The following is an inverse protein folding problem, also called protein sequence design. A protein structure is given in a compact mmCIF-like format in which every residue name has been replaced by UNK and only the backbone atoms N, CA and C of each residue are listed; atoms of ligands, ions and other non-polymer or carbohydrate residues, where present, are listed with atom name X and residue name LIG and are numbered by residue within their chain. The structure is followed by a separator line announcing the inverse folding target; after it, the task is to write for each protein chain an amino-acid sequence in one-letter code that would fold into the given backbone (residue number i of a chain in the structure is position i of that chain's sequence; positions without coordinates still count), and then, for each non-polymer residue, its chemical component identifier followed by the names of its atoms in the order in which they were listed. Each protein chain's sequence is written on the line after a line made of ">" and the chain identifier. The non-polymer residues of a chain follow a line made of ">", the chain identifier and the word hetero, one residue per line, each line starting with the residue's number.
data_IF_152690494111
#
_entry.id   IF_152690494111
#
_cell.length_a   1.000
_cell.length_b   1.000
_cell.length_c   1.000
_cell.angle_alpha   90.00
_cell.angle_beta   90.00
_cell.angle_gamma   90.00
#
_symmetry.space_group_name_H-M   'P 1'
#
loop_
_entity.id
_entity.type
_entity.pdbx_description
1 polymer ?
#
# COMPACT_ATOMS: atom_id res chain seq x y z
N UNK A 1 86.84 8.20 14.82
CA UNK A 1 87.78 9.25 14.23
C UNK A 1 88.35 9.38 15.86
N UNK A 2 89.97 9.95 15.75
CA UNK A 2 90.96 10.43 16.09
C UNK A 2 90.42 11.43 17.08
N UNK A 3 91.03 11.58 18.04
CA UNK A 3 91.11 13.20 19.17
C UNK A 3 91.73 14.17 18.62
N UNK A 4 90.75 15.22 18.41
CA UNK A 4 91.51 16.62 17.15
C UNK A 4 90.52 16.36 15.95
N UNK A 5 90.41 15.33 15.30
CA UNK A 5 89.87 15.27 14.08
C UNK A 5 88.62 16.08 14.01
N UNK A 6 88.71 17.37 12.61
CA UNK A 6 87.32 17.72 11.98
C UNK A 6 86.53 17.44 11.22
N UNK A 7 85.48 16.03 11.59
CA UNK A 7 84.75 15.12 10.71
C UNK A 7 83.14 15.40 11.37
N UNK A 8 82.44 15.68 10.57
CA UNK A 8 81.48 15.35 10.99
C UNK A 8 80.26 14.45 9.72
N UNK A 9 79.37 13.65 10.42
CA UNK A 9 78.17 12.82 9.88
C UNK A 9 77.16 13.21 9.72
N UNK A 10 76.83 13.79 8.44
CA UNK A 10 75.06 13.89 8.33
C UNK A 10 74.75 12.94 7.26
N UNK A 11 73.20 12.83 7.29
CA UNK A 11 72.47 11.33 6.69
C UNK A 11 71.35 12.27 6.40
N UNK A 12 70.95 12.30 4.76
CA UNK A 12 69.37 12.61 4.51
C UNK A 12 68.47 11.12 4.27
N UNK A 13 67.68 10.95 4.20
CA UNK A 13 66.65 10.38 4.60
C UNK A 13 65.13 10.84 3.62
N UNK A 14 65.05 9.57 2.33
CA UNK A 14 63.95 10.19 1.21
C UNK A 14 63.37 8.74 0.91
N UNK A 15 61.66 9.28 0.70
CA UNK A 15 61.06 8.02 0.26
C UNK A 15 61.08 7.79 -0.90
N UNK A 16 60.88 6.51 -1.85
CA UNK A 16 60.79 6.06 -2.98
C UNK A 16 59.77 6.66 -3.41
N UNK A 17 58.56 7.11 -3.27
CA UNK A 17 57.95 8.11 -3.52
C UNK A 17 56.77 8.97 -2.81
N UNK A 18 56.19 9.42 -3.29
CA UNK A 18 55.36 10.55 -2.11
C UNK A 18 53.42 9.65 -2.21
N UNK A 19 53.45 8.39 -2.54
CA UNK A 19 52.41 7.90 -2.53
C UNK A 19 51.74 7.01 -0.92
N UNK A 20 50.57 7.50 -0.40
CA UNK A 20 50.19 6.71 0.56
C UNK A 20 50.39 5.20 0.51
N UNK A 21 50.56 4.88 1.66
CA UNK A 21 51.04 3.25 1.79
C UNK A 21 51.71 3.11 3.20
N UNK A 22 52.03 1.64 3.04
CA UNK A 22 52.74 1.03 4.95
C UNK A 22 54.39 0.52 3.87
N UNK A 23 55.15 0.26 4.85
CA UNK A 23 56.14 -0.51 4.06
C UNK A 23 56.90 0.23 3.09
N UNK A 24 56.85 1.04 3.25
CA UNK A 24 57.58 1.96 2.26
C UNK A 24 58.67 2.03 2.45
N UNK A 25 60.25 2.11 0.80
CA UNK A 25 61.10 2.17 1.07
C UNK A 25 61.65 3.40 1.43
N UNK A 26 62.66 3.53 2.72
CA UNK A 26 63.29 4.87 3.02
C UNK A 26 64.55 4.68 2.97
N UNK A 27 65.65 5.68 1.50
CA UNK A 27 66.92 5.17 1.30
C UNK A 27 67.55 6.49 2.53
N UNK A 28 68.88 6.20 3.52
CA UNK A 28 69.18 6.77 4.09
C UNK A 28 70.71 6.84 3.48
N UNK A 29 70.86 8.43 3.16
CA UNK A 29 72.15 8.67 2.41
C UNK A 29 73.01 9.49 3.44
N UNK A 30 74.62 8.98 3.75
CA UNK A 30 75.10 9.34 4.80
C UNK A 30 76.03 10.36 3.97
N UNK A 31 76.83 11.39 4.27
CA UNK A 31 78.04 12.07 3.71
C UNK A 31 78.65 12.86 4.57
N UNK A 32 79.86 12.81 4.33
CA UNK A 32 81.13 13.47 5.59
C UNK A 32 81.53 14.95 5.59
N UNK A 33 81.48 15.60 6.59
CA UNK A 33 81.75 17.01 6.20
C UNK A 33 83.09 17.21 7.06
N UNK A 34 83.54 18.43 6.94
CA UNK A 34 84.48 18.90 8.42
C UNK A 34 86.18 19.27 7.45
N UNK A 35 87.19 19.85 7.89
CA UNK A 35 88.48 19.75 7.55
C UNK A 35 89.05 18.35 7.43
N UNK A 36 88.56 17.02 8.13
CA UNK A 36 89.06 16.10 7.81
C UNK A 36 88.23 15.29 7.54
N UNK A 37 87.68 15.46 6.72
CA UNK A 37 86.35 14.11 6.09
C UNK A 37 86.65 13.62 5.31
N UNK A 38 87.87 13.94 4.07
CA UNK A 38 88.27 13.09 3.00
C UNK A 38 89.67 12.24 3.58
N UNK A 39 89.64 11.87 4.97
CA UNK A 39 90.75 10.89 5.62
C UNK A 39 89.91 9.90 5.83
N UNK A 40 88.45 9.77 5.52
CA UNK A 40 87.12 8.79 6.16
C UNK A 40 86.71 8.43 5.29
N UNK A 41 86.15 7.29 5.14
CA UNK A 41 85.28 6.23 4.41
C UNK A 41 83.78 6.92 4.75
N UNK A 42 83.03 6.94 3.66
CA UNK A 42 81.70 7.66 4.07
C UNK A 42 80.60 5.92 4.03
N UNK A 43 79.85 6.16 5.19
CA UNK A 43 79.14 4.71 5.53
C UNK A 43 78.43 4.77 4.40
N UNK A 44 77.77 2.97 4.01
CA UNK A 44 76.94 2.67 3.35
C UNK A 44 75.55 2.66 3.52
N UNK A 45 75.33 3.52 1.98
CA UNK A 45 74.07 3.62 2.82
C UNK A 45 72.91 2.50 2.85
N UNK A 46 72.15 3.11 3.86
CA UNK A 46 70.92 2.07 4.21
C UNK A 46 69.41 2.15 3.73
N UNK A 47 68.51 1.11 3.04
CA UNK A 47 67.69 1.05 2.31
C UNK A 47 66.69 0.20 3.99
N UNK A 48 65.11 0.65 4.45
CA UNK A 48 64.27 0.34 5.50
C UNK A 48 63.42 0.43 4.85
N UNK A 49 62.33 -0.49 4.56
CA UNK A 49 60.83 -1.07 4.26
C UNK A 49 59.84 -0.56 5.63
N UNK A 50 59.66 0.40 6.21
CA UNK A 50 58.96 0.39 7.16
C UNK A 50 58.62 1.44 6.71
N UNK A 51 58.62 2.36 6.12
CA UNK A 51 57.88 3.64 5.92
C UNK A 51 56.35 3.99 5.67
N UNK A 52 55.79 4.55 6.26
CA UNK A 52 54.49 4.63 6.24
C UNK A 52 53.86 6.13 5.66
N UNK A 53 53.24 6.51 4.69
CA UNK A 53 52.34 7.76 4.35
C UNK A 53 51.09 7.26 4.48
N UNK A 54 50.51 8.27 5.13
CA UNK A 54 48.61 8.05 5.86
C UNK A 54 48.20 9.02 4.52
N UNK A 55 46.83 8.95 4.35
CA UNK A 55 45.97 9.10 3.85
C UNK A 55 45.89 11.06 4.02
N UNK A 56 46.05 11.83 3.61
CA UNK A 56 45.30 13.36 3.80
C UNK A 56 44.17 13.73 3.91
N UNK A 57 43.71 13.98 4.64
CA UNK A 57 42.08 14.00 4.97
C UNK A 57 42.07 15.39 4.38
N UNK A 58 40.85 15.61 3.15
CA UNK A 58 40.30 16.62 2.43
C UNK A 58 39.15 17.30 3.13
N UNK A 59 39.11 18.70 3.11
CA UNK A 59 37.59 19.19 3.88
C UNK A 59 37.23 19.63 2.91
N UNK A 60 35.67 19.32 3.02
CA UNK A 60 34.72 20.09 2.38
C UNK A 60 34.01 21.72 2.85
N UNK A 61 34.59 22.24 1.45
CA UNK A 61 34.41 23.72 1.65
C UNK A 61 32.53 23.99 1.86
N UNK A 62 32.17 23.50 0.68
CA UNK A 62 30.81 24.14 0.37
C UNK A 62 30.41 22.99 -0.33
N UNK A 63 28.88 22.69 -0.19
CA UNK A 63 27.98 21.77 -1.10
C UNK A 63 26.73 22.28 -0.99
N UNK A 64 26.24 22.46 -2.34
CA UNK A 64 25.09 22.73 -2.63
C UNK A 64 23.81 22.00 -3.21
N UNK A 65 24.71 20.36 -3.18
CA UNK A 65 23.55 19.41 -3.60
C UNK A 65 22.36 19.53 -2.48
N UNK A 66 21.64 18.98 -2.46
CA UNK A 66 19.97 18.47 -2.18
C UNK A 66 19.25 17.23 -3.04
N UNK A 67 18.71 16.33 -2.02
CA UNK A 67 18.01 15.09 -2.42
C UNK A 67 17.19 15.86 -3.05
N UNK A 68 16.63 14.54 -4.62
CA UNK A 68 15.59 14.79 -5.04
C UNK A 68 14.41 14.21 -4.21
N UNK A 69 13.03 14.55 -4.79
CA UNK A 69 11.67 14.10 -4.16
C UNK A 69 11.94 12.52 -4.62
N UNK A 70 11.37 11.42 -3.49
CA UNK A 70 11.61 10.05 -3.79
C UNK A 70 9.92 9.81 -3.64
N UNK A 71 9.39 9.26 -4.34
CA UNK A 71 8.52 8.44 -4.34
C UNK A 71 8.57 6.98 -3.69
N UNK A 72 8.11 5.96 -2.18
CA UNK A 72 8.35 5.12 -1.91
C UNK A 72 8.02 3.84 -3.01
N UNK A 73 9.96 3.28 -2.78
CA UNK A 73 9.80 2.43 -3.98
C UNK A 73 10.65 0.60 -3.14
N UNK A 74 10.17 1.19 -1.72
CA UNK A 74 11.27 0.19 -1.34
C UNK A 74 13.00 -0.11 -0.75
N UNK A 75 13.51 1.06 -1.22
CA UNK A 75 14.74 0.95 -1.43
C UNK A 75 15.11 2.36 -0.36
N UNK A 76 16.50 2.47 -0.02
CA UNK A 76 16.91 3.51 0.51
C UNK A 76 17.98 4.21 -0.35
N UNK A 77 18.01 3.83 -1.87
CA UNK A 77 18.67 4.86 -2.56
C UNK A 77 18.50 6.11 -2.68
N UNK A 78 18.76 7.19 -2.61
CA UNK A 78 18.72 8.17 -2.75
C UNK A 78 19.52 9.34 -3.74
N UNK A 79 18.36 10.30 -4.52
CA UNK A 79 19.34 10.56 -5.92
C UNK A 79 19.39 12.03 -5.33
N UNK A 80 20.82 12.36 -5.54
CA UNK A 80 21.16 13.94 -5.22
C UNK A 80 21.31 14.99 -6.80
N UNK A 81 20.71 16.00 -6.31
CA UNK A 81 20.62 16.97 -7.36
C UNK A 81 22.18 17.32 -7.15
N UNK A 82 22.38 17.97 -8.76
CA UNK A 82 23.61 18.33 -9.08
C UNK A 82 23.65 19.75 -8.04
N UNK A 83 25.09 19.32 -7.76
CA UNK A 83 25.85 20.66 -7.09
C UNK A 83 27.38 20.75 -6.89
N UNK A 84 28.06 21.62 -6.85
CA UNK A 84 29.57 21.91 -7.00
C UNK A 84 29.76 20.98 -5.34
N UNK A 85 31.01 20.09 -5.37
CA UNK A 85 32.05 19.60 -4.69
C UNK A 85 32.91 20.48 -4.45
N UNK A 86 33.37 21.14 -3.69
CA UNK A 86 34.42 22.17 -3.59
C UNK A 86 35.11 21.63 -2.17
N UNK A 87 36.17 21.20 -2.23
CA UNK A 87 37.05 20.97 -1.51
C UNK A 87 38.81 21.75 -1.23
N UNK A 88 39.03 21.41 0.05
CA UNK A 88 40.81 22.11 0.28
C UNK A 88 41.23 21.31 0.73
N UNK A 89 42.40 21.03 0.69
CA UNK A 89 43.78 20.37 0.72
C UNK A 89 44.45 19.65 0.24
N UNK A 90 43.83 19.49 -1.14
CA UNK A 90 44.71 19.31 -2.44
C UNK A 90 45.94 19.70 -2.67
N UNK A 91 47.20 18.85 -2.94
CA UNK A 91 48.65 19.63 -3.29
C UNK A 91 48.63 19.84 -4.72
N UNK A 92 48.86 21.26 -4.82
CA UNK A 92 49.42 21.43 -6.29
C UNK A 92 49.81 20.51 -7.29
N UNK A 93 49.07 20.04 -8.42
CA UNK A 93 49.43 19.26 -9.49
C UNK A 93 48.94 18.05 -9.21
N UNK A 94 48.32 17.78 -8.26
CA UNK A 94 46.98 16.57 -8.06
C UNK A 94 46.13 16.32 -8.62
N UNK A 95 46.09 15.52 -9.19
CA UNK A 95 44.77 15.22 -10.24
C UNK A 95 43.26 14.07 -9.40
N UNK A 96 42.16 14.97 -8.47
CA UNK A 96 41.43 13.89 -7.98
C UNK A 96 40.19 14.42 -8.60
N UNK A 97 38.75 13.58 -9.00
CA UNK A 97 37.86 13.63 -9.10
C UNK A 97 36.79 13.24 -8.21
N UNK A 98 35.79 13.92 -7.52
CA UNK A 98 35.02 13.29 -6.75
C UNK A 98 33.43 13.35 -7.19
N UNK A 99 33.27 12.24 -6.98
CA UNK A 99 31.43 12.13 -7.02
C UNK A 99 30.86 11.69 -5.91
N UNK A 100 29.62 11.94 -5.95
CA UNK A 100 28.50 11.71 -4.43
C UNK A 100 27.55 10.87 -4.75
N UNK A 101 27.50 9.95 -3.69
CA UNK A 101 25.89 8.90 -3.57
C UNK A 101 25.00 8.81 -2.27
N UNK A 102 23.91 9.27 -2.53
CA UNK A 102 23.21 8.88 -1.54
C UNK A 102 22.64 8.30 -1.08
N UNK A 103 22.16 8.03 0.42
CA UNK A 103 21.74 6.94 0.76
C UNK A 103 20.46 7.06 1.96
N UNK A 104 19.23 7.05 2.01
CA UNK A 104 18.47 7.30 3.15
C UNK A 104 19.18 6.37 4.51
N UNK A 105 18.79 6.90 5.83
CA UNK A 105 18.52 6.00 6.54
C UNK A 105 17.88 4.78 6.55
N UNK A 106 17.04 4.87 6.16
CA UNK A 106 16.19 3.65 5.86
C UNK A 106 14.71 4.47 4.55
N UNK A 107 14.32 2.92 4.01
CA UNK A 107 13.32 3.05 3.11
C UNK A 107 11.85 3.68 3.29
N UNK A 108 11.18 3.58 4.52
CA UNK A 108 9.87 4.50 4.95
C UNK A 108 9.64 5.49 4.74
N UNK A 109 8.68 5.77 4.04
CA UNK A 109 8.15 7.04 3.53
C UNK A 109 8.44 8.10 4.96
N UNK A 110 8.57 9.40 4.38
CA UNK A 110 8.65 10.46 5.60
C UNK A 110 9.36 11.37 5.14
N UNK A 111 9.27 12.30 5.89
CA UNK A 111 9.52 14.15 5.56
C UNK A 111 10.88 14.04 6.46
N UNK A 112 12.15 15.30 5.76
CA UNK A 112 13.15 15.25 6.61
C UNK A 112 14.30 13.92 7.41
N UNK A 113 14.26 12.83 6.62
CA UNK A 113 15.02 11.57 6.70
C UNK A 113 16.25 12.24 6.12
N UNK A 114 17.11 11.47 6.98
CA UNK A 114 18.38 11.78 6.78
C UNK A 114 18.96 10.92 5.70
N UNK A 115 20.13 11.37 5.40
CA UNK A 115 20.79 10.81 3.94
C UNK A 115 21.52 11.30 4.15
N UNK A 116 22.92 9.84 4.47
CA UNK A 116 24.42 10.14 4.44
C UNK A 116 24.57 10.08 2.52
N UNK A 117 25.89 11.27 2.37
CA UNK A 117 26.31 11.42 1.54
C UNK A 117 27.73 10.78 1.22
N UNK A 118 28.13 9.54 0.64
CA UNK A 118 29.43 9.13 0.54
C UNK A 118 30.34 9.77 -0.82
N UNK A 119 31.23 9.85 -0.56
CA UNK A 119 32.36 10.48 -1.84
C UNK A 119 33.15 9.30 -2.28
N UNK A 120 33.22 9.30 -3.20
CA UNK A 120 34.01 8.51 -4.16
C UNK A 120 35.19 9.26 -4.94
N UNK A 121 36.08 9.08 -4.39
CA UNK A 121 37.42 9.78 -5.22
C UNK A 121 38.01 8.86 -5.94
N UNK A 122 38.22 9.43 -7.09
CA UNK A 122 39.29 9.06 -8.65
C UNK A 122 39.81 9.85 -9.24
N UNK A 123 40.82 9.28 -10.09
CA UNK A 123 42.00 10.32 -10.58
C UNK A 123 43.60 9.74 -9.98
N UNK A 124 44.71 10.31 -10.24
CA UNK A 124 46.06 9.68 -10.43
C UNK A 124 46.43 9.85 -8.85
N UNK A 125 45.85 10.65 -8.29
CA UNK A 125 46.10 10.95 -6.87
C UNK A 125 45.09 10.35 -5.81
N UNK A 126 44.24 9.89 -6.32
CA UNK A 126 42.94 9.69 -5.75
C UNK A 126 43.29 8.82 -4.21
N UNK A 127 43.83 7.73 -4.29
CA UNK A 127 44.62 7.42 -3.18
C UNK A 127 45.55 7.90 -2.55
N UNK A 128 46.02 8.92 -2.58
CA UNK A 128 46.74 9.57 -1.52
C UNK A 128 45.35 10.59 -0.64
N UNK A 129 44.41 10.99 -0.82
CA UNK A 129 43.25 11.40 -0.47
C UNK A 129 42.33 10.55 0.48
N UNK A 130 41.61 11.14 1.55
CA UNK A 130 40.27 10.66 2.08
C UNK A 130 39.67 11.63 2.18
N UNK A 131 38.00 11.56 2.10
CA UNK A 131 36.98 12.53 2.37
C UNK A 131 35.71 12.32 3.14
N UNK A 132 35.57 12.93 4.19
CA UNK A 132 34.63 12.21 4.80
C UNK A 132 33.49 12.21 4.00
N UNK A 133 32.60 11.27 4.52
CA UNK A 133 30.84 11.50 4.18
C UNK A 133 30.63 12.69 5.28
N UNK A 134 28.97 13.18 4.51
CA UNK A 134 28.48 14.42 5.29
C UNK A 134 27.01 14.11 5.24
N UNK A 135 25.86 14.37 5.80
CA UNK A 135 24.66 14.28 5.82
C UNK A 135 23.82 15.60 5.17
N UNK A 136 22.77 15.01 4.64
CA UNK A 136 21.72 16.17 4.17
C UNK A 136 20.57 15.66 4.63
N UNK A 137 19.40 16.07 4.53
CA UNK A 137 17.69 16.24 4.80
C UNK A 137 17.01 15.81 3.12
N UNK A 138 16.24 14.59 3.02
CA UNK A 138 14.79 14.39 1.93
C UNK A 138 13.96 14.00 2.26
N UNK A 139 12.71 13.73 1.24
CA UNK A 139 12.02 13.36 1.66
C UNK A 139 11.40 11.62 0.80
N UNK A 140 10.72 11.19 1.59
CA UNK A 140 10.20 9.90 0.68
C UNK A 140 8.53 9.94 0.82
N UNK A 141 7.65 10.32 0.11
CA UNK A 141 6.22 10.63 -0.29
C UNK A 141 5.80 9.24 -0.62
N UNK A 142 4.61 8.49 0.30
CA UNK A 142 4.04 7.66 0.88
C UNK A 142 3.61 7.13 -0.89
N UNK A 143 3.40 5.74 -1.41
CA UNK A 143 3.08 5.63 -2.69
C UNK A 143 1.75 5.56 -3.16
N UNK A 144 1.14 6.19 -3.78
CA UNK A 144 -0.19 5.93 -3.81
C UNK A 144 -1.14 4.68 -4.36
N UNK A 145 -1.56 4.11 -3.69
CA UNK A 145 -1.94 2.56 -3.80
C UNK A 145 -3.38 3.12 -4.78
N UNK A 146 -3.92 2.02 -6.01
CA UNK A 146 -5.19 2.25 -6.55
C UNK A 146 -5.68 1.02 -6.09
N UNK A 147 -7.21 0.72 -6.61
CA UNK A 147 -8.34 -0.60 -7.04
C UNK A 147 -9.05 -0.62 -8.28
N UNK A 148 -8.20 -1.35 -9.04
CA UNK A 148 -9.54 -1.51 -9.95
C UNK A 148 -10.86 -2.34 -9.76
N UNK A 149 -12.18 -2.19 -10.36
CA UNK A 149 -13.27 -2.65 -10.79
C UNK A 149 -14.08 -3.23 -9.05
N UNK A 150 -13.96 -2.24 -8.21
CA UNK A 150 -14.57 -2.83 -6.81
C UNK A 150 -16.38 -2.74 -7.39
N UNK A 151 -16.58 -3.70 -6.73
CA UNK A 151 -18.17 -4.06 -6.58
C UNK A 151 -18.95 -4.31 -5.63
N UNK A 152 -20.30 -3.55 -5.85
CA UNK A 152 -20.85 -2.82 -4.42
C UNK A 152 -22.38 -3.64 -4.63
N UNK A 153 -22.63 -4.70 -3.88
CA UNK A 153 -23.41 -5.55 -3.78
C UNK A 153 -23.95 -5.97 -2.71
N UNK A 154 -25.26 -6.10 -2.76
CA UNK A 154 -26.13 -6.80 -1.61
C UNK A 154 -27.91 -7.10 -2.09
N UNK A 155 -28.14 -8.26 -1.43
CA UNK A 155 -29.58 -8.70 -0.94
C UNK A 155 -30.39 -7.64 -0.01
N UNK A 156 -31.26 -6.83 -0.66
CA UNK A 156 -32.09 -6.25 0.76
C UNK A 156 -31.91 -6.83 2.26
N UNK A 157 -31.93 -5.70 2.99
CA UNK A 157 -31.90 -6.29 4.28
C UNK A 157 -32.36 -4.86 5.62
N UNK A 158 -32.84 -4.02 4.76
CA UNK A 158 -33.53 -3.21 5.48
C UNK A 158 -32.36 -1.64 5.33
N UNK A 159 -31.37 -1.94 5.52
CA UNK A 159 -29.78 -1.26 5.92
C UNK A 159 -29.62 -0.23 4.95
N UNK A 160 -28.94 0.87 5.10
CA UNK A 160 -27.78 1.28 4.35
C UNK A 160 -26.27 1.14 3.79
N UNK A 161 -26.07 0.27 4.55
CA UNK A 161 -24.93 -0.25 4.74
C UNK A 161 -24.12 -1.04 3.43
N UNK A 162 -23.42 -0.32 2.84
CA UNK A 162 -22.90 -1.63 1.68
C UNK A 162 -22.14 -2.52 1.74
N UNK A 163 -21.88 -3.59 1.18
CA UNK A 163 -20.97 -4.62 1.33
C UNK A 163 -20.37 -4.35 0.01
N UNK A 164 -18.86 -4.36 0.47
CA UNK A 164 -17.71 -4.31 -0.50
C UNK A 164 -17.42 -5.81 -1.16
N UNK A 165 -16.69 -5.97 -2.21
CA UNK A 165 -16.08 -7.14 -2.95
C UNK A 165 -15.00 -6.01 -3.51
N UNK A 166 -13.64 -6.20 -2.97
CA UNK A 166 -12.21 -5.38 -3.66
C UNK A 166 -11.85 -5.96 -4.48
N UNK A 167 -11.52 -5.14 -5.63
CA UNK A 167 -11.26 -5.61 -7.02
C UNK A 167 -9.32 -5.91 -6.58
N UNK A 168 -9.04 -5.61 -7.57
CA UNK A 168 -7.27 -5.82 -7.93
C UNK A 168 -6.85 -4.11 -7.17
N UNK A 169 -6.11 -4.73 -6.12
CA UNK A 169 -4.83 -3.48 -5.34
C UNK A 169 -3.85 -4.09 -6.50
N UNK A 170 -3.23 -2.09 -6.63
CA UNK A 170 -2.50 -2.16 -7.51
C UNK A 170 -1.63 -1.22 -6.85
N UNK A 171 -0.32 -0.52 -7.35
CA UNK A 171 0.89 -0.23 -6.39
C UNK A 171 1.88 -0.36 -5.46
N UNK A 172 2.01 -1.88 -4.54
CA UNK A 172 2.10 -2.66 -3.51
C UNK A 172 3.60 -2.82 -4.26
N UNK A 173 4.31 -2.61 -3.64
CA UNK A 173 6.20 -2.74 -4.01
C UNK A 173 6.05 -3.97 -3.45
N UNK A 174 7.06 -4.70 -4.13
CA UNK A 174 7.17 -5.99 -3.59
C UNK A 174 6.62 -7.29 -3.39
N UNK A 175 6.60 -7.59 -2.22
CA UNK A 175 6.09 -8.34 -1.12
C UNK A 175 5.70 -7.88 0.28
N UNK A 176 5.70 -6.35 0.03
CA UNK A 176 4.95 -5.78 1.39
C UNK A 176 3.53 -5.95 2.08
N UNK A 177 3.84 -6.54 2.96
CA UNK A 177 2.35 -6.39 4.01
C UNK A 177 1.25 -5.13 4.12
N UNK A 178 0.61 -5.07 3.11
CA UNK A 178 -0.41 -4.09 2.91
C UNK A 178 -1.64 -4.82 2.76
N UNK A 179 -2.72 -4.93 3.65
CA UNK A 179 -4.21 -4.79 3.49
C UNK A 179 -5.01 -3.71 3.18
N UNK A 180 -5.50 -3.77 2.41
CA UNK A 180 -6.65 -2.70 2.13
C UNK A 180 -7.97 -3.06 2.37
N UNK A 181 -8.70 -2.03 3.06
CA UNK A 181 -9.86 -2.64 3.56
C UNK A 181 -11.08 -1.32 3.37
N UNK A 182 -12.52 -1.79 2.53
CA UNK A 182 -13.37 -0.59 1.92
C UNK A 182 -14.53 -0.58 3.20
N UNK A 183 -15.07 0.46 3.56
CA UNK A 183 -16.26 0.57 4.18
C UNK A 183 -17.28 1.85 2.94
N UNK A 184 -18.41 1.73 3.30
CA UNK A 184 -19.51 2.75 2.56
C UNK A 184 -20.69 2.51 3.13
N UNK A 185 -21.42 3.61 1.96
CA UNK A 185 -22.90 3.49 2.54
C UNK A 185 -23.68 3.91 1.66
N UNK A 186 -24.65 2.82 0.98
CA UNK A 186 -25.62 3.52 0.48
C UNK A 186 -26.31 5.03 0.16
N UNK A 187 -26.88 5.40 -0.10
CA UNK A 187 -27.48 6.66 -0.39
C UNK A 187 -29.28 6.16 0.85
N UNK A 188 -29.30 5.49 0.27
CA UNK A 188 -30.92 4.68 0.56
C UNK A 188 -30.85 3.21 0.48
N UNK A 189 -32.15 2.63 1.53
CA UNK A 189 -31.71 0.94 1.53
C UNK A 189 -32.77 0.18 0.25
N UNK A 190 -33.04 1.04 -0.51
CA UNK A 190 -34.40 0.81 -1.27
C UNK A 190 -33.24 -0.29 -2.68
N UNK A 191 -33.82 -1.42 -3.45
CA UNK A 191 -33.42 -2.07 -4.45
C UNK A 191 -33.54 -1.47 -5.55
N UNK A 192 -32.19 -1.66 -6.34
CA UNK A 192 -31.97 -0.66 -7.31
C UNK A 192 -30.69 -0.93 -7.89
N UNK A 193 -30.14 -0.47 -8.91
CA UNK A 193 -29.15 -0.27 -9.76
C UNK A 193 -28.61 0.67 -9.91
N UNK A 194 -27.02 1.07 -10.29
CA UNK A 194 -26.24 2.43 -10.36
C UNK A 194 -26.48 3.37 -8.97
N UNK A 195 -26.63 2.50 -7.86
CA UNK A 195 -26.64 3.47 -6.73
C UNK A 195 -25.31 4.55 -6.39
N UNK A 196 -25.45 5.20 -6.29
CA UNK A 196 -24.57 6.13 -5.82
C UNK A 196 -23.64 5.55 -4.48
N UNK A 197 -22.82 5.11 -4.62
CA UNK A 197 -21.96 4.38 -3.55
C UNK A 197 -20.27 5.53 -2.69
N UNK A 198 -20.39 6.06 -1.80
CA UNK A 198 -19.23 6.33 -1.53
C UNK A 198 -18.38 5.42 -0.67
N UNK A 199 -17.47 5.34 -1.50
CA UNK A 199 -16.25 4.06 -0.94
C UNK A 199 -15.03 4.77 -0.25
N UNK A 200 -15.07 4.73 1.29
CA UNK A 200 -13.74 5.12 1.74
C UNK A 200 -12.63 3.51 1.80
N UNK A 201 -11.66 4.17 1.92
CA UNK A 201 -10.43 3.18 1.85
C UNK A 201 -9.58 2.86 3.21
N UNK A 202 -9.33 2.34 4.08
CA UNK A 202 -8.18 2.04 5.16
C UNK A 202 -7.29 0.54 4.49
N UNK A 203 -5.83 0.69 5.12
CA UNK A 203 -4.73 0.35 4.86
C UNK A 203 -4.69 -0.20 6.38
N UNK A 204 -4.09 -1.07 6.69
CA UNK A 204 -3.35 -1.89 7.39
C UNK A 204 -2.14 -3.08 7.43
N UNK A 205 -1.48 -3.79 7.74
CA UNK A 205 -0.35 -4.13 7.90
C UNK A 205 0.78 -3.41 7.95
N UNK A 206 1.65 -4.41 7.87
CA UNK A 206 3.61 -3.75 8.59
C UNK A 206 3.95 -2.32 7.54
N UNK A 207 4.18 -2.80 6.29
CA UNK A 207 3.93 -1.13 5.43
C UNK A 207 3.08 -0.59 5.11
N UNK A 208 2.13 -0.35 5.47
CA UNK A 208 0.62 0.46 5.30
C UNK A 208 1.02 1.86 5.42
N UNK A 209 2.11 2.34 6.59
CA UNK A 209 2.49 3.59 6.62
C UNK A 209 3.35 4.24 5.33
N UNK A 210 3.74 3.48 4.41
CA UNK A 210 4.51 3.61 2.97
C UNK A 210 3.70 3.66 2.18
N UNK A 211 2.44 3.70 2.21
CA UNK A 211 1.28 4.00 1.09
C UNK A 211 0.24 5.09 1.40
N UNK A 212 0.09 5.64 0.46
CA UNK A 212 -1.72 6.47 0.73
C UNK A 212 -2.55 5.04 -0.02
N UNK A 213 -3.64 5.46 1.25
CA UNK A 213 -5.04 4.45 0.71
C UNK A 213 -5.52 5.12 -0.84
N UNK A 214 -6.40 4.12 -1.59
CA UNK A 214 -6.68 4.26 -2.73
C UNK A 214 -7.79 5.29 -2.28
N UNK A 215 -8.28 6.40 -3.54
CA UNK A 215 -8.69 7.84 -3.45
C UNK A 215 -10.28 7.37 -3.09
N UNK A 216 -10.60 8.32 -1.99
CA UNK A 216 -12.20 7.68 -2.03
C UNK A 216 -13.03 8.31 -3.36
N UNK A 217 -13.94 7.84 -3.59
CA UNK A 217 -14.74 8.27 -5.12
C UNK A 217 -16.03 7.90 -4.74
N UNK A 218 -17.00 8.50 -5.32
CA UNK A 218 -18.37 8.27 -5.43
C UNK A 218 -18.86 7.74 -6.35
N UNK A 219 -18.91 6.67 -6.68
CA UNK A 219 -19.18 5.73 -7.93
C UNK A 219 -20.91 5.43 -8.12
N UNK A 220 -21.26 5.08 -9.26
CA UNK A 220 -22.91 4.40 -9.40
C UNK A 220 -22.70 3.48 -9.48
N UNK A 221 -21.70 2.16 -8.78
CA UNK A 221 -21.37 1.32 -8.78
C UNK A 221 -22.24 -0.30 -7.66
N UNK A 222 -23.20 0.70 -7.13
CA UNK A 222 -24.32 0.20 -6.45
C UNK A 222 -25.14 -0.58 -6.49
N UNK A 223 -25.50 -1.79 -6.69
CA UNK A 223 -26.59 -2.46 -6.58
C UNK A 223 -27.21 -3.22 -5.58
N UNK A 224 -28.26 -3.21 -5.35
CA UNK A 224 -29.51 -3.94 -3.93
C UNK A 224 -30.20 -5.05 -4.97
N UNK A 225 -29.76 -5.90 -4.71
CA UNK A 225 -31.02 -6.72 -5.28
C UNK A 225 -32.30 -6.92 -4.18
N UNK A 226 -33.91 -7.68 -4.99
CA UNK A 226 -34.55 -7.59 -3.35
C UNK A 226 -34.21 -8.75 -3.08
N UNK A 227 -34.95 -8.93 -1.53
CA UNK A 227 -35.04 -10.27 -1.14
C UNK A 227 -36.32 -10.81 -1.49
N UNK A 228 -36.12 -12.36 -1.10
CA UNK A 228 -37.32 -13.07 -1.70
C UNK A 228 -38.02 -13.60 -0.72
N UNK A 229 -38.70 -13.23 -1.02
CA UNK A 229 -40.23 -14.09 0.10
C UNK A 229 -40.06 -15.54 0.24
N UNK A 230 -39.97 -16.24 1.29
CA UNK A 230 -39.89 -17.37 1.78
C UNK A 230 -40.82 -18.60 1.92
N UNK A 231 -41.90 -18.28 2.43
CA UNK A 231 -42.96 -18.61 2.89
C UNK A 231 -44.48 -17.92 3.04
N UNK A 232 -45.70 -18.63 3.32
CA UNK A 232 -46.72 -17.89 3.81
C UNK A 232 -47.57 -19.34 4.87
N UNK A 233 -48.02 -18.94 5.96
CA UNK A 233 -48.84 -19.57 6.64
C UNK A 233 -49.89 -20.04 6.09
N UNK A 234 -50.83 -20.80 7.07
CA UNK A 234 -51.94 -21.18 6.22
C UNK A 234 -53.53 -20.15 6.21
N UNK A 235 -54.29 -20.22 6.20
CA UNK A 235 -55.50 -19.19 5.28
C UNK A 235 -55.91 -19.11 6.75
N UNK A 236 -56.39 -18.44 7.30
CA UNK A 236 -57.17 -17.74 8.60
C UNK A 236 -58.51 -17.74 8.34
N UNK A 237 -59.16 -18.29 9.45
CA UNK A 237 -60.90 -18.04 9.02
C UNK A 237 -62.00 -19.01 8.81
N UNK A 238 -62.90 -19.08 8.60
CA UNK A 238 -63.74 -20.21 8.31
C UNK A 238 -64.03 -20.57 6.99
N UNK A 239 -63.94 -21.50 6.27
CA UNK A 239 -63.94 -21.66 4.94
C UNK A 239 -65.63 -21.77 4.74
N UNK A 240 -66.74 -20.77 4.91
CA UNK A 240 -67.77 -20.87 4.63
C UNK A 240 -67.89 -19.17 3.58
N UNK A 241 -69.17 -19.44 3.09
CA UNK A 241 -70.05 -18.64 2.26
C UNK A 241 -70.10 -17.23 3.27
N UNK A 242 -69.86 -15.88 2.53
CA UNK A 242 -70.19 -14.72 3.73
C UNK A 242 -69.15 -14.34 4.68
N UNK A 243 -68.57 -15.35 5.07
CA UNK A 243 -67.05 -15.35 6.03
C UNK A 243 -65.68 -15.49 5.56
N UNK A 244 -65.24 -13.87 6.48
CA UNK A 244 -63.97 -13.25 6.17
C UNK A 244 -63.10 -14.73 6.12
N UNK A 245 -61.95 -14.74 4.88
CA UNK A 245 -60.99 -15.37 5.02
C UNK A 245 -59.76 -14.43 4.90
N UNK A 246 -58.59 -14.44 5.87
CA UNK A 246 -57.15 -13.65 5.52
C UNK A 246 -55.89 -14.44 5.20
N UNK A 247 -55.38 -14.14 4.64
CA UNK A 247 -53.94 -14.71 4.54
C UNK A 247 -53.28 -14.51 5.42
N UNK A 248 -52.23 -16.18 5.09
CA UNK A 248 -51.61 -16.49 6.10
C UNK A 248 -50.39 -14.96 6.04
N UNK A 249 -49.57 -15.28 7.16
CA UNK A 249 -48.42 -14.57 7.75
C UNK A 249 -47.21 -14.91 6.78
N UNK A 250 -46.04 -13.88 6.08
CA UNK A 250 -45.49 -13.40 5.10
C UNK A 250 -44.08 -13.65 5.72
N UNK A 251 -43.19 -14.29 5.41
CA UNK A 251 -41.92 -14.50 5.30
C UNK A 251 -40.90 -14.01 4.44
N UNK A 252 -40.18 -13.10 4.84
CA UNK A 252 -39.76 -12.45 6.20
C UNK A 252 -40.80 -11.25 6.40
N UNK A 253 -41.66 -11.29 7.84
CA UNK A 253 -42.14 -10.39 8.36
C UNK A 253 -41.80 -8.76 7.76
N UNK A 254 -43.51 -8.47 7.44
CA UNK A 254 -42.85 -6.78 6.49
C UNK A 254 -42.60 -6.74 5.16
N UNK A 255 -42.46 -7.55 4.64
CA UNK A 255 -42.65 -7.68 3.43
C UNK A 255 -43.66 -7.10 2.25
N UNK A 256 -43.59 -6.43 1.53
CA UNK A 256 -44.55 -5.97 0.71
C UNK A 256 -44.84 -6.75 -0.09
N UNK A 257 -45.78 -6.63 -0.38
CA UNK A 257 -46.45 -8.17 -1.46
C UNK A 257 -47.94 -7.87 -2.24
N UNK A 258 -47.87 -7.96 -3.09
CA UNK A 258 -49.57 -8.87 -3.78
C UNK A 258 -50.26 -9.90 -3.61
N UNK A 259 -51.42 -10.10 -3.54
CA UNK A 259 -52.10 -11.36 -2.86
C UNK A 259 -52.98 -11.42 -4.65
N UNK A 260 -53.44 -12.63 -4.73
CA UNK A 260 -54.10 -13.24 -6.03
C UNK A 260 -55.03 -14.55 -5.09
N UNK A 261 -56.07 -14.26 -4.73
CA UNK A 261 -57.04 -15.52 -4.27
C UNK A 261 -57.32 -16.54 -6.09
N UNK A 262 -57.38 -17.98 -5.49
CA UNK A 262 -57.54 -18.65 -6.85
C UNK A 262 -58.76 -20.00 -6.08
N UNK A 263 -59.41 -20.41 -6.71
CA UNK A 263 -60.20 -21.25 -6.44
C UNK A 263 -60.02 -22.42 -7.28
N UNK A 264 -60.46 -23.57 -6.82
CA UNK A 264 -60.44 -25.23 -7.78
C UNK A 264 -61.92 -25.58 -6.81
N UNK A 265 -62.29 -26.64 -8.00
CA UNK A 265 -63.38 -27.19 -7.55
C UNK A 265 -62.52 -28.60 -6.66
N UNK A 266 -62.86 -28.81 -5.45
CA UNK A 266 -62.44 -30.15 -4.35
C UNK A 266 -61.94 -31.24 -5.42
N UNK A 267 -62.81 -31.83 -6.43
CA UNK A 267 -62.39 -32.61 -7.42
C UNK A 267 -61.42 -32.53 -8.72
N UNK A 268 -61.07 -30.93 -8.78
CA UNK A 268 -59.98 -30.59 -9.78
C UNK A 268 -58.88 -30.30 -9.45
N UNK A 269 -57.77 -30.14 -10.93
CA UNK A 269 -56.34 -30.55 -10.31
C UNK A 269 -55.97 -29.06 -10.03
N UNK A 270 -56.20 -28.03 -11.31
CA UNK A 270 -55.65 -26.41 -11.42
C UNK A 270 -56.78 -25.83 -10.53
N UNK A 271 -56.09 -24.81 -10.36
CA UNK A 271 -56.98 -23.27 -9.59
C UNK A 271 -56.95 -22.54 -11.03
N UNK A 272 -58.44 -21.98 -10.70
CA UNK A 272 -58.50 -20.26 -11.59
C UNK A 272 -58.36 -19.59 -10.62
N UNK A 273 -58.07 -17.85 -11.41
CA UNK A 273 -58.04 -16.76 -10.67
C UNK A 273 -59.33 -16.17 -10.33
N UNK A 274 -59.72 -16.02 -8.78
CA UNK A 274 -60.89 -15.34 -8.56
C UNK A 274 -60.70 -13.77 -8.63
N UNK A 275 -61.00 -13.42 -9.50
CA UNK A 275 -61.10 -11.53 -10.60
C UNK A 275 -61.48 -10.87 -8.65
N UNK A 276 -60.61 -9.87 -9.15
CA UNK A 276 -60.31 -8.64 -8.24
C UNK A 276 -60.27 -9.18 -6.87
N UNK A 277 -60.17 -10.50 -6.20
CA UNK A 277 -59.68 -10.77 -5.24
C UNK A 277 -57.96 -10.85 -4.89
N UNK A 278 -57.60 -9.33 -4.68
CA UNK A 278 -56.26 -8.91 -4.59
C UNK A 278 -55.93 -8.49 -3.13
N UNK A 279 -57.06 -8.46 -2.19
CA UNK A 279 -56.72 -8.04 -0.84
C UNK A 279 -56.20 -8.93 -0.32
N UNK A 280 -55.50 -8.77 0.95
CA UNK A 280 -55.27 -9.89 2.00
C UNK A 280 -56.08 -10.43 2.56
N UNK A 281 -57.46 -10.31 2.68
CA UNK A 281 -58.47 -11.01 2.59
C UNK A 281 -59.36 -11.40 1.63
N UNK A 282 -60.29 -12.21 1.80
CA UNK A 282 -61.48 -12.42 0.95
C UNK A 282 -62.48 -12.88 1.32
N UNK A 283 -63.99 -12.40 0.88
CA UNK A 283 -64.95 -13.28 0.92
C UNK A 283 -65.44 -13.80 0.25
N UNK A 284 -66.04 -15.32 0.93
CA UNK A 284 -66.33 -16.36 -0.50
C UNK A 284 -67.97 -15.69 -0.65
N UNK A 285 -68.17 -15.96 -1.94
CA UNK A 285 -69.69 -15.79 -2.19
C UNK A 285 -70.08 -17.16 -2.66
N UNK A 286 -71.61 -17.53 -3.25
CA UNK A 286 -72.04 -18.66 -3.71
C UNK A 286 -71.12 -19.49 -5.05
N UNK A 287 -70.50 -18.79 -5.31
CA UNK A 287 -69.24 -19.35 -6.85
C UNK A 287 -68.61 -20.49 -6.21
N UNK A 288 -67.76 -19.77 -5.01
CA UNK A 288 -66.86 -20.81 -4.62
C UNK A 288 -67.58 -21.86 -3.81
N UNK A 289 -68.39 -21.83 -3.13
CA UNK A 289 -69.20 -23.16 -2.23
C UNK A 289 -68.95 -24.50 -3.16
N UNK A 290 -68.34 -25.14 -2.37
CA UNK A 290 -67.92 -26.66 -3.09
C UNK A 290 -66.44 -26.58 -3.34
N UNK A 291 -65.35 -25.28 -3.47
CA UNK A 291 -64.64 -25.13 -3.64
C UNK A 291 -63.35 -25.16 -2.98
N UNK A 292 -62.11 -25.56 -3.36
CA UNK A 292 -61.37 -25.05 -2.04
C UNK A 292 -60.44 -24.11 -2.63
N UNK A 293 -59.81 -22.75 -1.30
CA UNK A 293 -59.76 -21.49 -1.76
C UNK A 293 -57.81 -21.77 -1.45
N UNK A 294 -57.15 -21.12 -2.23
CA UNK A 294 -55.42 -20.67 -1.78
C UNK A 294 -55.52 -19.20 -2.13
N UNK A 295 -53.72 -18.79 -1.61
CA UNK A 295 -53.91 -17.54 -1.94
C UNK A 295 -52.41 -17.49 -2.60
N UNK A 296 -52.04 -17.02 -3.94
CA UNK A 296 -50.76 -16.57 -4.37
C UNK A 296 -50.70 -15.35 -4.18
N UNK A 297 -49.08 -15.39 -3.59
CA UNK A 297 -48.55 -14.26 -3.02
C UNK A 297 -46.95 -13.91 -3.64
N UNK A 298 -47.21 -12.43 -3.97
CA UNK A 298 -45.70 -12.12 -5.38
C UNK A 298 -45.32 -11.28 -4.38
N UNK A 299 -44.20 -11.31 -3.81
CA UNK A 299 -42.75 -9.98 -3.63
C UNK A 299 -43.03 -8.87 -4.48
N UNK A 300 -43.43 -7.10 -3.85
CA UNK A 300 -43.42 -6.54 -4.77
C UNK A 300 -42.16 -5.31 -4.02
N UNK A 301 -41.56 -3.92 -4.88
CA UNK A 301 -40.60 -3.20 -4.48
C UNK A 301 -39.17 -3.97 -4.11
N UNK A 302 -39.14 -3.49 -2.71
CA UNK A 302 -37.54 -4.33 -2.08
C UNK A 302 -37.61 -5.63 -2.04
N UNK A 303 -38.82 -6.35 -2.05
CA UNK A 303 -39.44 -7.96 -1.98
C UNK A 303 -39.59 -8.31 -3.58
N UNK A 304 -39.42 -10.00 -3.40
CA UNK A 304 -39.14 -10.69 -4.98
C UNK A 304 -39.90 -12.06 -4.52
N UNK A 305 -39.98 -13.19 -6.12
CA UNK A 305 -40.40 -14.49 -5.35
C UNK A 305 -42.07 -14.44 -5.44
N UNK A 306 -42.51 -15.72 -5.18
CA UNK A 306 -43.78 -16.22 -5.24
C UNK A 306 -44.21 -17.41 -3.91
N UNK A 307 -45.01 -17.12 -3.21
CA UNK A 307 -45.42 -17.87 -2.70
C UNK A 307 -46.56 -18.72 -2.68
N UNK A 308 -47.09 -19.66 -2.19
CA UNK A 308 -48.70 -20.08 -2.23
C UNK A 308 -48.93 -20.71 -0.54
N UNK A 309 -49.96 -20.46 -0.50
CA UNK A 309 -50.72 -20.29 0.74
C UNK A 309 -50.72 -22.51 0.32
N UNK A 310 -51.12 -23.18 1.68
CA UNK A 310 -51.86 -24.42 1.70
C UNK A 310 -53.40 -24.01 1.33
N UNK A 311 -53.97 -24.43 0.71
CA UNK A 311 -55.61 -24.51 0.59
C UNK A 311 -56.22 -24.65 1.77
N UNK A 312 -57.69 -24.35 1.88
CA UNK A 312 -58.61 -24.17 2.34
C UNK A 312 -59.03 -25.17 2.72
N UNK A 313 -59.96 -26.26 3.95
CA UNK A 313 -61.13 -26.97 3.59
C UNK A 313 -62.17 -26.56 2.32
N UNK A 314 -63.18 -27.73 1.83
CA UNK A 314 -64.33 -26.85 1.06
C UNK A 314 -65.12 -25.93 1.87
N UNK A 315 -65.55 -25.20 0.76
CA UNK A 315 -66.13 -23.86 1.07
C UNK A 315 -67.40 -24.57 1.01
N UNK A 316 -68.51 -24.46 2.93
CA UNK A 316 -69.68 -24.32 3.00
C UNK A 316 -70.82 -23.34 2.82
N UNK A 317 -72.07 -23.54 2.40
CA UNK A 317 -72.99 -23.21 2.57
C UNK A 317 -73.06 -22.03 4.06
N UNK A 318 -73.60 -20.75 4.30
CA UNK A 318 -73.76 -20.22 4.79
C UNK A 318 -75.05 -20.46 5.85
#
# INVERSE_FOLDING_TARGET
>A
MKTGDDVTVSATATYNNANVGTGKAITVVYTLGGADAAKYKVPENTVLQTGEITKKPLTLLTSTQTVAPKIYDGSTAATLLPGPIIVSGLVGGDQVNITAEGTFADANAGSGKEVTVSYNLSGTAATNYSLASTTLQGNITPKQLTISNPTVTKVYDGTTTAAFTLGSVSGIVGQDDVQVSATGTYADANVGTGKTTTVSYQLSGAQAANYNAPQTIALPIGVITAAPITAITAIQGTPKEGEMLTAGTISPSGATVTYQWQAKDSSATDYSTITNATASTYTPTMDQVGKVIRVVVAGTGNYSGTVTSAPTATITLQ
#
